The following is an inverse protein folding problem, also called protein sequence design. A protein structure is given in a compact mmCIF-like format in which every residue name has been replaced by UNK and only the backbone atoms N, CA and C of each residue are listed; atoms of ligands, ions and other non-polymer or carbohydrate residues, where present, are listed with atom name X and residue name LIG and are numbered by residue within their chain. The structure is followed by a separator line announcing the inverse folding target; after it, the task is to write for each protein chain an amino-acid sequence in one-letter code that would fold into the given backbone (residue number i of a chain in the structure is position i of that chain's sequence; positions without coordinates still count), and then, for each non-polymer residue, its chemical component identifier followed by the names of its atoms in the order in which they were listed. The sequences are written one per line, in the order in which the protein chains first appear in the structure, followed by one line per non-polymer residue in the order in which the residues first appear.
data_IF_196403824628
#
_entry.id   IF_196403824628
#
_cell.length_a   1.000
_cell.length_b   1.000
_cell.length_c   1.000
_cell.angle_alpha   90.00
_cell.angle_beta   90.00
_cell.angle_gamma   90.00
#
_symmetry.space_group_name_H-M   'P 1'
#
loop_
_entity.id
_entity.type
_entity.pdbx_description
1 polymer ?
#
# COMPACT_ATOMS: atom_id res chain seq x y z
N UNK A 1 -8.39 -3.82 16.80
CA UNK A 1 -7.07 -4.08 16.42
C UNK A 1 -7.19 -5.23 15.49
N UNK A 2 -6.19 -5.07 14.22
CA UNK A 2 -6.69 -5.76 13.52
C UNK A 2 -5.80 -7.05 13.43
N UNK A 3 -6.14 -8.51 13.33
CA UNK A 3 -6.03 -9.87 13.41
C UNK A 3 -4.49 -10.47 13.25
N UNK A 4 -3.92 -11.04 13.86
CA UNK A 4 -2.52 -10.74 13.68
C UNK A 4 -1.81 -12.18 12.66
N UNK A 5 -1.03 -11.26 12.19
CA UNK A 5 -0.13 -11.98 11.30
C UNK A 5 0.56 -13.72 11.76
N UNK A 6 -0.19 -14.94 11.14
CA UNK A 6 0.78 -15.79 11.39
C UNK A 6 1.62 -16.43 10.68
N UNK A 7 2.88 -17.03 10.88
CA UNK A 7 3.64 -16.93 9.85
C UNK A 7 4.03 -19.01 10.11
N UNK A 8 3.87 -19.50 9.15
CA UNK A 8 4.32 -20.66 9.25
C UNK A 8 5.76 -21.23 8.59
N UNK A 9 6.38 -21.61 8.88
CA UNK A 9 7.79 -22.11 8.07
C UNK A 9 7.38 -23.81 8.02
N UNK A 10 7.96 -23.74 6.80
CA UNK A 10 7.80 -25.38 5.95
C UNK A 10 8.84 -25.94 5.40
N UNK A 11 9.57 -26.40 6.10
CA UNK A 11 11.26 -27.00 5.40
C UNK A 11 10.96 -27.30 4.02
N UNK A 12 11.80 -27.18 3.05
CA UNK A 12 11.54 -27.69 1.63
C UNK A 12 12.55 -28.93 1.83
N UNK A 13 12.51 -29.24 0.58
CA UNK A 13 13.22 -30.74 -0.07
C UNK A 13 14.60 -30.37 -0.58
N UNK A 14 14.81 -29.29 -1.25
CA UNK A 14 16.02 -28.35 -1.53
C UNK A 14 16.92 -27.77 -0.01
N UNK A 15 17.86 -28.27 -0.18
CA UNK A 15 19.20 -27.55 1.08
C UNK A 15 18.95 -25.71 0.87
N UNK A 16 19.00 -24.99 1.61
CA UNK A 16 19.10 -23.50 1.45
C UNK A 16 17.63 -22.85 1.41
N UNK A 17 17.02 -23.91 0.87
CA UNK A 17 15.72 -23.11 0.95
C UNK A 17 14.54 -23.51 1.70
N UNK A 18 13.94 -22.51 2.14
CA UNK A 18 13.20 -22.10 3.40
C UNK A 18 11.61 -21.12 2.73
N UNK A 19 10.44 -21.67 3.43
CA UNK A 19 8.90 -21.56 2.64
C UNK A 19 8.28 -21.02 4.33
N UNK A 20 7.88 -19.72 3.87
CA UNK A 20 6.84 -19.21 4.61
C UNK A 20 5.97 -19.35 4.14
N UNK A 21 4.84 -19.28 5.10
CA UNK A 21 3.08 -19.06 4.98
C UNK A 21 2.44 -18.56 5.60
N UNK A 22 1.71 -16.98 5.05
CA UNK A 22 1.23 -16.33 5.97
C UNK A 22 -0.51 -16.44 6.10
N UNK A 23 -0.96 -15.98 6.57
CA UNK A 23 -2.96 -15.63 6.61
C UNK A 23 -2.65 -14.27 6.36
N UNK A 24 -2.32 -13.26 5.23
CA UNK A 24 -2.21 -12.45 4.34
C UNK A 24 -1.80 -12.59 3.33
N UNK A 25 -2.01 -11.96 2.05
CA UNK A 25 -1.20 -12.08 0.91
C UNK A 25 -0.77 -10.27 0.85
N UNK A 26 0.87 -11.13 -0.05
CA UNK A 26 1.47 -9.71 -0.06
C UNK A 26 1.64 -9.56 -1.67
N UNK A 27 1.65 -10.45 -2.28
CA UNK A 27 1.47 -9.64 -3.79
C UNK A 27 0.23 -10.21 -4.43
N UNK A 28 0.24 -9.77 -5.36
CA UNK A 28 -1.03 -10.11 -6.46
C UNK A 28 -1.14 -11.50 -7.12
N UNK A 29 -1.48 -11.41 -8.34
CA UNK A 29 -1.67 -12.36 -9.57
C UNK A 29 0.10 -12.83 -9.78
N UNK A 30 1.16 -12.33 -9.90
CA UNK A 30 2.11 -12.30 -10.36
C UNK A 30 3.28 -12.98 -9.49
N UNK A 31 4.22 -13.08 -9.73
CA UNK A 31 5.04 -13.91 -8.94
C UNK A 31 6.47 -12.81 -9.34
N UNK A 32 7.08 -12.35 -7.59
CA UNK A 32 7.54 -11.54 -7.87
C UNK A 32 8.68 -12.47 -6.87
N UNK A 33 10.14 -12.15 -8.18
CA UNK A 33 11.83 -12.26 -7.45
C UNK A 33 12.59 -11.46 -7.11
N UNK A 34 13.03 -11.30 -6.44
CA UNK A 34 13.92 -10.07 -5.94
C UNK A 34 15.49 -11.34 -5.44
N UNK A 35 16.27 -11.11 -5.77
CA UNK A 35 18.07 -11.34 -5.97
C UNK A 35 19.16 -10.27 -5.39
N UNK A 36 19.57 -10.67 -4.42
CA UNK A 36 20.56 -9.63 -2.94
C UNK A 36 21.62 -9.38 -4.31
N UNK A 37 22.19 -10.08 -5.20
CA UNK A 37 22.65 -9.33 -6.33
C UNK A 37 22.09 -8.38 -7.14
N UNK A 38 21.17 -8.13 -7.41
CA UNK A 38 20.11 -8.14 -8.61
C UNK A 38 19.94 -6.30 -7.77
N UNK A 39 20.62 -5.15 -8.83
CA UNK A 39 21.06 -3.70 -8.48
C UNK A 39 19.85 -3.30 -9.01
N UNK A 40 18.75 -3.44 -9.54
CA UNK A 40 18.20 -2.76 -11.02
C UNK A 40 17.17 -1.78 -10.31
N UNK A 41 16.37 -1.06 -11.08
CA UNK A 41 15.64 0.00 -10.07
C UNK A 41 14.22 -0.91 -9.61
N UNK A 42 13.71 -1.69 -10.55
CA UNK A 42 12.57 -2.59 -9.71
C UNK A 42 12.75 -3.01 -8.67
N UNK A 43 13.59 -3.78 -8.04
CA UNK A 43 14.10 -4.90 -7.11
C UNK A 43 14.30 -3.39 -5.80
N UNK A 44 15.12 -2.55 -6.05
CA UNK A 44 15.43 -1.46 -5.32
C UNK A 44 14.19 -0.49 -4.78
N UNK A 45 13.97 -0.17 -5.53
CA UNK A 45 12.72 0.78 -5.57
C UNK A 45 11.30 0.98 -5.75
N UNK A 46 10.65 -0.79 -6.06
CA UNK A 46 9.12 -0.78 -5.79
C UNK A 46 9.06 -0.57 -4.44
N UNK A 47 8.11 0.63 -4.86
CA UNK A 47 6.94 -0.29 -3.23
C UNK A 47 5.81 -0.63 -3.38
N UNK A 48 6.43 -1.96 -3.41
CA UNK A 48 5.35 -2.97 -2.90
C UNK A 48 5.84 -4.09 -1.91
N UNK A 49 4.71 -4.81 -0.50
CA UNK A 49 5.21 -5.04 0.43
C UNK A 49 6.22 -6.29 0.56
N UNK A 50 6.15 -6.93 -1.17
CA UNK A 50 7.10 -7.75 -2.00
C UNK A 50 8.71 -7.18 -1.37
N UNK A 51 8.46 -6.24 -2.08
CA UNK A 51 9.82 -5.28 -2.24
C UNK A 51 10.10 -4.45 -0.83
N UNK A 52 9.31 -4.35 -0.20
CA UNK A 52 9.65 -4.44 1.36
C UNK A 52 10.34 -4.89 2.24
N UNK A 53 9.56 -6.60 1.95
CA UNK A 53 9.97 -7.47 2.78
C UNK A 53 12.08 -8.37 2.41
N UNK A 54 11.65 -8.06 1.13
CA UNK A 54 12.58 -8.14 0.33
C UNK A 54 13.91 -7.62 0.96
N UNK A 55 13.97 -6.50 0.71
CA UNK A 55 14.55 -5.33 1.73
C UNK A 55 15.47 -5.69 2.93
N UNK A 56 14.50 -5.96 3.82
CA UNK A 56 14.45 -6.48 5.23
C UNK A 56 15.00 -7.67 5.37
N UNK A 57 14.37 -8.93 4.43
CA UNK A 57 15.78 -9.96 4.16
C UNK A 57 16.71 -9.38 4.10
N UNK A 58 16.93 -9.23 2.82
CA UNK A 58 18.93 -8.80 2.42
C UNK A 58 19.19 -7.77 3.87
N UNK A 59 18.84 -7.28 4.40
CA UNK A 59 19.40 -6.43 5.45
C UNK A 59 20.09 -7.33 6.57
N UNK A 60 19.24 -8.89 6.48
CA UNK A 60 20.00 -9.45 7.52
C UNK A 60 21.32 -10.26 7.21
N UNK A 61 21.90 -10.23 5.70
CA UNK A 61 22.82 -10.89 5.44
C UNK A 61 22.57 -12.51 5.12
N UNK A 62 21.27 -12.64 5.52
CA UNK A 62 21.50 -14.34 5.52
C UNK A 62 20.91 -15.20 4.27
N UNK A 63 20.06 -14.11 3.48
CA UNK A 63 18.92 -14.32 2.72
C UNK A 63 19.91 -14.01 1.16
N UNK A 64 20.21 -14.21 -0.11
CA UNK A 64 20.88 -14.97 -1.51
C UNK A 64 19.01 -14.18 -2.66
N UNK A 65 17.81 -14.34 -2.09
CA UNK A 65 17.06 -14.50 -3.10
C UNK A 65 15.98 -14.44 -2.27
N UNK A 66 14.68 -13.65 -2.69
CA UNK A 66 13.31 -14.13 -2.39
C UNK A 66 12.47 -14.21 -3.70
N UNK A 67 11.52 -15.21 -3.33
CA UNK A 67 10.57 -15.40 -4.29
C UNK A 67 8.85 -15.34 -3.36
N UNK A 68 7.88 -14.21 -3.80
CA UNK A 68 6.66 -14.07 -3.55
C UNK A 68 6.07 -14.33 -4.33
N UNK A 69 4.73 -15.18 -3.76
CA UNK A 69 3.61 -14.87 -4.44
C UNK A 69 2.32 -15.14 -3.56
N UNK A 70 1.70 -14.76 -3.98
CA UNK A 70 0.19 -14.49 -2.92
C UNK A 70 0.89 -14.38 -1.40
N UNK A 71 0.21 -15.44 -0.51
CA UNK A 71 0.53 -15.73 1.00
C UNK A 71 2.08 -16.54 1.07
N UNK A 72 2.51 -17.07 -0.16
CA UNK A 72 4.20 -18.18 0.12
C UNK A 72 5.20 -17.27 -0.20
N UNK A 73 6.04 -17.24 1.03
CA UNK A 73 7.42 -16.45 0.64
C UNK A 73 8.62 -17.81 0.54
N UNK A 74 9.21 -17.89 -0.26
CA UNK A 74 10.54 -18.98 -0.59
C UNK A 74 11.34 -17.89 -0.55
N UNK A 75 12.87 -17.94 0.13
CA UNK A 75 13.92 -17.50 0.58
C UNK A 75 14.78 -18.55 0.45
N UNK A 76 15.65 -17.69 -0.12
CA UNK A 76 17.09 -18.68 -0.44
C UNK A 76 17.92 -18.64 0.54
N UNK A 77 18.60 -19.06 1.27
CA UNK A 77 19.67 -18.63 2.46
C UNK A 77 20.84 -18.85 1.50
N UNK A 78 21.42 -17.48 2.38
CA UNK A 78 23.08 -17.53 1.91
C UNK A 78 23.75 -18.61 2.96
N UNK A 79 24.80 -19.13 1.40
CA UNK A 79 25.71 -20.19 2.18
C UNK A 79 25.97 -20.28 3.85
N UNK A 80 25.50 -21.26 4.17
CA UNK A 80 26.22 -21.31 5.59
C UNK A 80 25.05 -21.03 7.15
N UNK A 81 24.04 -20.38 6.72
CA UNK A 81 22.67 -19.37 6.76
C UNK A 81 21.90 -20.26 7.55
N UNK A 82 20.88 -19.89 8.17
CA UNK A 82 19.94 -20.46 8.21
C UNK A 82 18.04 -19.71 8.42
N UNK A 83 17.65 -19.80 8.66
CA UNK A 83 16.01 -19.38 9.18
C UNK A 83 16.18 -18.79 10.13
N UNK A 84 17.01 -18.40 11.05
CA UNK A 84 16.49 -17.66 12.44
C UNK A 84 16.13 -16.60 12.35
N UNK A 85 15.26 -15.98 12.96
CA UNK A 85 14.59 -15.35 12.93
C UNK A 85 14.27 -14.65 11.78
N UNK A 86 14.07 -14.85 10.78
CA UNK A 86 13.31 -14.40 9.37
C UNK A 86 11.61 -14.46 9.39
N UNK A 87 11.32 -15.21 10.05
CA UNK A 87 9.88 -15.60 10.22
C UNK A 87 9.18 -14.16 11.14
N UNK A 88 10.24 -13.65 12.60
CA UNK A 88 9.52 -12.43 12.90
C UNK A 88 9.38 -11.13 11.58
N UNK A 89 10.57 -11.47 11.08
CA UNK A 89 10.69 -9.87 9.82
C UNK A 89 9.28 -10.48 9.25
N UNK A 90 9.25 -11.38 8.55
CA UNK A 90 7.84 -11.44 7.69
C UNK A 90 6.43 -11.09 8.44
N UNK A 91 6.86 -11.53 9.91
CA UNK A 91 5.54 -11.45 10.84
C UNK A 91 5.39 -9.78 10.74
N UNK A 92 6.15 -8.76 10.98
CA UNK A 92 6.24 -7.84 11.36
C UNK A 92 6.11 -6.77 10.38
N UNK A 93 6.01 -6.80 8.97
CA UNK A 93 5.47 -6.63 7.55
C UNK A 93 4.47 -5.74 7.95
N UNK A 94 3.45 -6.19 8.16
CA UNK A 94 2.40 -5.24 8.90
C UNK A 94 1.86 -5.44 10.35
N UNK A 95 2.80 -5.29 11.19
CA UNK A 95 2.83 -4.52 11.87
C UNK A 95 3.29 -2.75 12.75
N UNK A 96 2.25 -2.11 12.43
CA UNK A 96 2.53 -1.19 12.48
C UNK A 96 2.92 -0.51 13.87
N UNK A 97 2.25 -1.22 15.07
CA UNK A 97 2.76 -1.02 16.41
C UNK A 97 3.24 -1.99 16.94
N UNK A 98 4.81 -1.75 17.33
CA UNK A 98 5.77 -2.22 18.00
C UNK A 98 5.97 -1.24 19.11
N UNK A 99 6.71 -2.35 20.52
CA UNK A 99 6.73 -2.14 21.79
C UNK A 99 8.31 -0.96 21.25
N UNK A 100 8.32 0.08 21.67
CA UNK A 100 8.82 1.56 21.36
C UNK A 100 8.35 2.42 20.51
N UNK A 101 7.48 1.92 19.78
CA UNK A 101 7.24 3.17 18.91
C UNK A 101 5.86 3.92 19.28
N UNK A 102 6.16 5.53 18.56
CA UNK A 102 5.11 6.17 19.23
C UNK A 102 3.97 6.43 18.20
N UNK A 103 2.67 6.43 18.74
CA UNK A 103 1.73 7.24 17.90
C UNK A 103 1.69 8.17 17.25
N UNK A 104 1.80 7.99 15.62
CA UNK A 104 1.63 9.52 15.00
C UNK A 104 0.44 10.34 15.74
N UNK A 105 0.85 11.41 15.71
CA UNK A 105 0.10 12.56 16.44
C UNK A 105 -1.16 12.75 15.14
N UNK A 106 -2.60 12.72 15.67
CA UNK A 106 -3.96 13.32 15.08
C UNK A 106 -2.97 14.17 13.71
N UNK A 107 -2.58 14.81 14.07
CA UNK A 107 -2.13 16.52 13.36
C UNK A 107 -0.95 16.11 12.44
N UNK A 108 -0.19 14.70 12.52
CA UNK A 108 0.66 14.25 11.87
C UNK A 108 -0.37 13.46 10.88
N UNK A 109 -1.06 12.69 11.21
CA UNK A 109 -2.05 11.72 10.20
C UNK A 109 -3.44 12.65 9.24
N UNK A 110 -3.82 14.09 9.68
CA UNK A 110 -4.48 14.72 8.96
C UNK A 110 -3.54 14.98 7.98
N UNK A 111 -2.18 15.86 7.44
CA UNK A 111 -1.98 16.45 6.80
C UNK A 111 -1.65 17.93 6.93
N UNK A 112 -1.19 18.66 6.71
CA UNK A 112 -1.61 19.94 6.22
C UNK A 112 -2.84 20.15 5.63
N UNK A 113 -3.64 20.96 6.27
CA UNK A 113 -4.98 20.82 5.80
C UNK A 113 -4.89 21.98 4.64
N UNK A 114 -5.51 21.39 3.32
CA UNK A 114 -5.67 21.84 1.89
C UNK A 114 -6.61 22.70 1.94
N UNK A 115 -6.54 24.15 2.58
CA UNK A 115 -7.34 25.39 2.69
C UNK A 115 -8.03 25.09 1.31
N UNK A 116 -9.48 24.14 1.57
CA UNK A 116 -10.74 24.23 0.83
C UNK A 116 -11.01 25.74 0.37
N UNK A 117 -11.00 26.10 -0.66
CA UNK A 117 -10.78 28.05 -0.80
C UNK A 117 -12.30 27.63 -0.88
N UNK A 118 -12.54 28.83 0.23
CA UNK A 118 -13.86 29.24 0.77
C UNK A 118 -15.07 29.59 -0.51
N UNK A 119 -16.08 28.35 -0.60
CA UNK A 119 -16.67 28.68 -1.86
C UNK A 119 -17.71 30.14 -2.05
N UNK A 120 -17.54 31.11 -2.56
CA UNK A 120 -18.01 32.30 -2.95
C UNK A 120 -19.37 32.16 -3.80
N UNK A 121 -20.41 32.08 -3.36
CA UNK A 121 -21.81 31.77 -3.98
C UNK A 121 -22.23 32.91 -4.49
N UNK A 122 -22.09 33.19 -5.92
CA UNK A 122 -22.33 33.96 -6.45
C UNK A 122 -23.94 34.06 -6.86
N UNK A 123 -24.89 34.91 -6.46
CA UNK A 123 -26.49 35.13 -7.25
C UNK A 123 -26.18 35.47 -8.44
N UNK A 124 -26.75 34.67 -9.45
CA UNK A 124 -27.21 34.96 -10.36
C UNK A 124 -28.88 35.98 -10.09
N UNK A 125 -29.00 36.77 -10.59
CA UNK A 125 -29.93 38.02 -10.28
C UNK A 125 -31.47 37.22 -10.43
N UNK A 126 -31.34 36.15 -10.63
CA UNK A 126 -33.04 35.42 -10.70
C UNK A 126 -32.91 34.40 -9.11
N UNK A 127 -32.34 34.76 -8.27
CA UNK A 127 -32.32 34.05 -7.11
C UNK A 127 -31.69 32.75 -6.73
N UNK A 128 -31.53 32.55 -7.53
CA UNK A 128 -30.42 30.74 -7.83
C UNK A 128 -29.15 31.31 -6.82
N UNK A 129 -28.70 30.46 -6.38
CA UNK A 129 -26.96 30.61 -5.60
C UNK A 129 -26.80 29.42 -6.55
N UNK A 130 -25.79 29.77 -6.94
CA UNK A 130 -24.85 28.29 -7.51
C UNK A 130 -23.45 28.56 -7.03
N UNK A 131 -22.82 27.61 -6.52
CA UNK A 131 -21.72 26.79 -5.99
C UNK A 131 -20.47 27.15 -7.31
N UNK A 132 -19.49 27.78 -7.06
CA UNK A 132 -18.44 27.88 -8.00
C UNK A 132 -17.70 26.95 -8.47
N UNK A 133 -17.67 25.78 -7.93
CA UNK A 133 -17.35 24.23 -8.24
C UNK A 133 -17.98 23.92 -9.24
N UNK A 134 -19.33 24.33 -9.86
CA UNK A 134 -20.22 24.08 -10.90
C UNK A 134 -19.79 24.05 -12.34
N UNK A 135 -19.44 22.96 -12.92
CA UNK A 135 -19.10 23.64 -14.48
C UNK A 135 -20.17 24.18 -15.22
N UNK A 136 -20.01 25.45 -15.83
CA UNK A 136 -21.08 26.64 -16.43
C UNK A 136 -21.38 25.87 -17.57
N UNK A 137 -21.48 25.48 -18.63
CA UNK A 137 -22.30 23.62 -19.35
C UNK A 137 -23.33 23.38 -17.85
N UNK A 138 -23.10 22.94 -17.21
CA UNK A 138 -23.54 21.77 -16.26
C UNK A 138 -25.31 23.42 -15.79
N UNK A 139 -24.90 24.06 -15.57
CA UNK A 139 -25.63 25.59 -15.51
C UNK A 139 -26.71 25.92 -16.29
N UNK A 140 -25.83 26.24 -17.51
CA UNK A 140 -26.52 26.53 -18.88
C UNK A 140 -27.50 25.25 -19.14
N UNK A 141 -27.70 23.80 -19.20
CA UNK A 141 -28.61 22.73 -19.46
C UNK A 141 -29.53 22.71 -18.13
N UNK A 142 -29.29 23.37 -17.22
CA UNK A 142 -29.88 23.57 -15.84
C UNK A 142 -31.32 24.17 -16.31
N UNK A 143 -31.05 25.55 -16.74
CA UNK A 143 -31.55 26.25 -17.47
C UNK A 143 -32.36 26.13 -18.62
N UNK A 144 -31.61 25.72 -19.52
CA UNK A 144 -32.88 25.02 -20.64
C UNK A 144 -33.87 24.23 -20.31
N UNK A 145 -33.18 22.80 -19.36
CA UNK A 145 -34.40 22.10 -18.93
C UNK A 145 -35.30 22.40 -18.44
N UNK A 146 -35.65 24.04 -17.43
CA UNK A 146 -36.72 24.46 -16.42
C UNK A 146 -37.03 25.61 -17.86
N UNK A 147 -36.65 26.35 -18.37
CA UNK A 147 -37.35 26.73 -19.82
C UNK A 147 -38.34 25.64 -20.71
N UNK A 148 -37.64 24.85 -20.98
CA UNK A 148 -38.18 23.75 -21.76
C UNK A 148 -39.49 23.10 -20.91
N UNK A 149 -39.31 22.91 -19.36
CA UNK A 149 -40.36 22.56 -18.59
C UNK A 149 -41.74 23.52 -18.38
N UNK A 150 -41.32 25.02 -18.49
CA UNK A 150 -42.00 25.79 -18.23
C UNK A 150 -42.81 26.11 -18.84
N UNK A 151 -42.54 26.10 -20.57
CA UNK A 151 -43.34 26.26 -21.82
C UNK A 151 -44.02 25.26 -21.95
N UNK A 152 -43.99 24.26 -21.41
CA UNK A 152 -45.34 23.16 -21.33
C UNK A 152 -46.53 23.04 -20.52
#
# INVERSE_FOLDING_TARGET
MGQPVIVVEKPSSRPGLVRFETNRTLSGSGHERFLASDTTAHAVSAVTPSAELARRLFATGQVDGVHVYQNMITVDLATGSNSTGLGDIVRDLHQYWKPGMVPPTLEELVGPEETSAPATSESTGDGVVVDSRVPAHLIERSRLAREKWSSR
#
